data_IF_938745545607
#
_entry.id   IF_938745545607
#
_cell.length_a   1.000
_cell.length_b   1.000
_cell.length_c   1.000
_cell.angle_alpha   90.00
_cell.angle_beta   90.00
_cell.angle_gamma   90.00
#
_symmetry.space_group_name_H-M   'P 1'
#
loop_
_entity.id
_entity.type
_entity.pdbx_description
1 polymer ?
#
# COMPACT_ATOMS: atom_id res chain seq x y z
N UNK A 1 -15.88 13.34 -2.37
CA UNK A 1 -15.43 13.01 -3.33
C UNK A 1 -14.26 14.04 -3.65
N UNK A 2 -13.86 13.70 -4.27
CA UNK A 2 -12.30 14.64 -4.65
C UNK A 2 -10.89 14.35 -4.82
N UNK A 3 -9.95 14.79 -5.55
CA UNK A 3 -8.56 14.57 -5.56
C UNK A 3 -8.19 14.56 -3.76
N UNK A 4 -7.16 13.52 -3.57
CA UNK A 4 -6.48 13.68 -2.47
C UNK A 4 -5.09 13.64 -2.49
N UNK A 5 -4.61 13.97 -1.57
CA UNK A 5 -2.75 14.20 -1.94
C UNK A 5 -2.48 13.01 -1.02
N UNK A 6 -1.65 12.23 -1.75
CA UNK A 6 -1.45 10.60 -1.37
C UNK A 6 0.19 10.20 -1.69
N UNK A 7 0.61 9.05 -1.06
CA UNK A 7 2.42 9.23 -0.72
C UNK A 7 2.25 8.33 -2.01
N UNK A 8 3.17 8.45 -2.74
CA UNK A 8 3.55 7.58 -3.59
C UNK A 8 5.52 6.62 -3.36
N UNK A 9 5.43 5.20 -3.07
CA UNK A 9 6.26 5.04 -2.74
C UNK A 9 6.95 4.22 -3.94
N UNK A 10 8.22 4.25 -3.92
CA UNK A 10 8.85 3.17 -5.10
C UNK A 10 9.24 1.99 -4.14
N UNK A 11 8.74 1.24 -5.25
CA UNK A 11 8.97 -0.49 -4.55
C UNK A 11 9.92 -0.77 -4.07
N UNK A 12 11.42 -0.48 -5.18
CA UNK A 12 12.54 -0.81 -4.37
C UNK A 12 12.88 0.12 -3.60
N UNK A 13 12.46 1.37 -2.92
CA UNK A 13 13.26 1.93 -1.77
C UNK A 13 12.42 1.55 -0.57
N UNK A 14 11.81 0.39 -0.72
CA UNK A 14 10.72 -0.20 0.39
C UNK A 14 11.64 -1.29 1.11
N UNK A 15 12.14 -1.48 2.30
CA UNK A 15 12.84 -2.33 2.79
C UNK A 15 12.28 -3.51 3.36
N UNK A 16 12.53 -4.48 3.59
CA UNK A 16 11.71 -5.12 4.36
C UNK A 16 11.20 -5.05 5.74
N UNK A 17 10.40 -5.48 6.20
CA UNK A 17 9.29 -5.19 7.26
C UNK A 17 9.00 -4.15 7.33
N UNK A 18 8.88 -2.93 6.30
CA UNK A 18 8.37 -1.63 6.46
C UNK A 18 6.77 -1.42 6.51
N UNK A 19 6.28 -0.46 7.10
CA UNK A 19 5.11 -0.21 7.78
C UNK A 19 4.56 1.26 6.32
N UNK A 20 3.42 0.88 5.67
CA UNK A 20 3.37 1.95 4.68
C UNK A 20 2.09 3.12 5.09
N UNK A 21 2.56 4.05 5.11
CA UNK A 21 0.84 5.01 5.39
C UNK A 21 -0.22 4.64 4.38
N UNK A 22 -1.01 4.42 4.32
CA UNK A 22 -2.56 4.50 3.49
C UNK A 22 -3.63 5.45 3.68
N UNK A 23 -3.58 6.48 2.57
CA UNK A 23 -3.75 5.91 1.31
C UNK A 23 -2.51 5.42 0.88
N UNK A 24 -2.33 5.08 -0.14
CA UNK A 24 -0.33 5.05 -0.81
C UNK A 24 -0.94 4.76 -2.21
N UNK A 25 0.20 4.95 -3.03
CA UNK A 25 0.66 4.52 -4.33
C UNK A 25 1.91 3.50 -4.08
N UNK A 26 1.77 2.55 -4.56
CA UNK A 26 3.43 1.82 -4.62
C UNK A 26 3.51 1.55 -6.22
N UNK A 27 4.30 2.04 -6.72
CA UNK A 27 5.24 2.31 -8.02
C UNK A 27 6.34 1.23 -8.51
N UNK A 28 6.08 0.28 -9.07
CA UNK A 28 6.95 -0.62 -9.68
C UNK A 28 7.52 -0.91 -11.01
N UNK A 29 8.66 -1.33 -11.40
CA UNK A 29 8.76 -0.85 -12.96
C UNK A 29 7.92 -1.49 -14.21
N UNK A 30 7.05 -2.80 -13.82
CA UNK A 30 6.10 -3.16 -14.34
C UNK A 30 4.79 -3.27 -13.39
N UNK A 31 4.23 -2.39 -12.64
CA UNK A 31 2.88 -2.35 -12.08
C UNK A 31 2.81 -1.40 -11.23
N UNK A 32 1.72 -0.87 -11.02
CA UNK A 32 1.69 0.27 -10.06
C UNK A 32 -0.07 -0.40 -9.41
N UNK A 33 0.09 -0.27 -7.98
CA UNK A 33 -0.63 -0.87 -6.81
C UNK A 33 -1.04 0.45 -5.97
N UNK A 34 -2.44 0.63 -5.78
CA UNK A 34 -3.28 1.60 -5.16
C UNK A 34 -3.90 0.58 -3.93
N UNK A 35 -3.27 1.33 -2.54
CA UNK A 35 -3.64 0.87 -1.21
C UNK A 35 -4.74 2.04 -1.11
N UNK A 36 -5.84 1.87 -0.85
CA UNK A 36 -7.26 2.48 -0.71
C UNK A 36 -7.28 2.94 0.26
N UNK A 37 -7.93 3.58 0.74
CA UNK A 37 -8.76 4.18 2.02
C UNK A 37 -9.08 3.13 2.89
N UNK A 38 -8.64 3.83 4.18
CA UNK A 38 -9.13 2.48 5.27
C UNK A 38 -8.50 0.86 5.29
N UNK A 39 -7.77 0.64 3.86
CA UNK A 39 -6.73 -0.41 4.12
C UNK A 39 -5.45 -0.37 4.82
N UNK A 40 -4.62 -1.72 5.03
CA UNK A 40 -3.21 -1.27 5.25
C UNK A 40 -2.26 -2.14 4.90
N UNK A 41 -1.15 -1.30 4.41
CA UNK A 41 -0.21 -1.84 3.98
C UNK A 41 1.39 -2.08 4.38
N UNK A 42 1.81 -3.10 4.39
CA UNK A 42 3.10 -3.33 4.90
C UNK A 42 4.02 -3.77 3.99
N UNK A 43 5.69 -4.26 4.15
CA UNK A 43 6.19 -5.27 3.57
C UNK A 43 6.68 -6.31 4.21
N UNK A 44 6.29 -7.62 4.02
CA UNK A 44 6.70 -8.63 5.11
C UNK A 44 8.49 -8.53 4.92
N UNK A 45 9.05 -10.38 5.72
CA UNK A 45 10.45 -10.31 5.65
C UNK A 45 10.52 -10.70 4.20
N UNK A 46 10.34 -10.81 3.36
CA UNK A 46 10.76 -11.79 2.15
C UNK A 46 10.68 -10.20 1.16
N UNK A 47 10.21 -8.69 1.03
CA UNK A 47 10.01 -8.30 0.24
C UNK A 47 8.35 -7.98 0.08
N UNK A 48 7.65 -9.18 -0.15
CA UNK A 48 6.21 -8.98 -0.16
C UNK A 48 5.42 -7.23 -0.01
N UNK A 49 4.85 -6.57 -1.10
CA UNK A 49 3.84 -6.04 0.18
C UNK A 49 2.39 -6.71 0.10
N UNK A 50 2.13 -6.70 1.49
CA UNK A 50 0.56 -7.55 1.48
C UNK A 50 0.44 -6.30 1.89
N UNK A 51 -1.13 -6.05 1.55
CA UNK A 51 -2.02 -5.77 1.61
C UNK A 51 -3.15 -5.77 2.35
N UNK A 52 -4.12 -5.90 3.36
CA UNK A 52 -5.15 -5.92 3.79
C UNK A 52 -6.32 -4.75 3.84
N UNK A 53 -6.98 -5.49 3.14
CA UNK A 53 -8.80 -4.69 3.18
C UNK A 53 -9.26 -4.14 3.62
N UNK A 54 -9.78 -3.14 3.87
CA UNK A 54 -10.67 -3.65 4.79
C UNK A 54 -11.88 -4.36 4.94
N UNK A 55 -12.24 -4.66 6.34
CA UNK A 55 -12.74 -5.82 6.92
C UNK A 55 -13.42 -5.63 6.22
N UNK A 56 -14.51 -6.39 5.13
CA UNK A 56 -16.13 -6.08 5.21
C UNK A 56 -17.09 -5.94 5.83
N UNK A 57 -17.82 -4.58 6.22
CA UNK A 57 -18.65 -4.06 7.24
C UNK A 57 -19.13 -5.87 7.19
N UNK A 58 -19.49 -6.51 8.29
CA UNK A 58 -20.04 -7.78 8.49
C UNK A 58 -21.82 -6.97 7.65
N UNK A 59 -21.75 -7.84 6.67
CA UNK A 59 -23.19 -7.74 5.65
C UNK A 59 -24.36 -8.80 6.15
#
# INVERSE_FOLDING_TARGET
EGARETVVYRREDLTARAALRAPCVVTEYSSTTLVPVGASASVDGFGNVIIKPFAAEDS
#
